data_IF_175443999626
#
_entry.id   IF_175443999626
#
_cell.length_a   1.000
_cell.length_b   1.000
_cell.length_c   1.000
_cell.angle_alpha   90.00
_cell.angle_beta   90.00
_cell.angle_gamma   90.00
#
_symmetry.space_group_name_H-M   'P 1'
#
loop_
_entity.id
_entity.type
_entity.pdbx_description
1 polymer ?
#
# COMPACT_ATOMS: atom_id res chain seq x y z
N UNK A 1 -5.84 -12.56 -12.32
CA UNK A 1 -4.56 -11.62 -12.46
C UNK A 1 -3.52 -12.41 -12.01
N UNK A 2 -2.42 -12.72 -13.01
CA UNK A 2 -0.90 -13.61 -13.02
C UNK A 2 -0.24 -12.88 -13.58
N UNK A 3 -0.34 -11.95 -14.71
CA UNK A 3 0.81 -11.20 -14.85
C UNK A 3 0.41 -9.05 -14.89
N UNK A 4 1.86 -8.64 -15.06
CA UNK A 4 1.74 -7.34 -14.58
C UNK A 4 0.53 -6.94 -15.45
N UNK A 5 0.58 -7.56 -17.10
CA UNK A 5 0.00 -6.46 -17.83
C UNK A 5 -2.01 -6.68 -17.53
N UNK A 6 -2.00 -8.02 -17.19
CA UNK A 6 -3.52 -8.40 -16.86
C UNK A 6 -4.44 -7.60 -15.32
N UNK A 7 -2.93 -7.08 -14.33
CA UNK A 7 -3.31 -6.17 -13.73
C UNK A 7 -3.28 -4.39 -13.96
N UNK A 8 -2.47 -4.41 -15.35
CA UNK A 8 -3.07 -3.43 -15.28
C UNK A 8 -3.95 -2.71 -16.39
N UNK A 9 -4.49 -3.80 -17.27
CA UNK A 9 -5.96 -3.98 -17.43
C UNK A 9 -7.29 -3.76 -16.81
N UNK A 10 -6.96 -4.74 -16.08
CA UNK A 10 -8.22 -4.58 -14.80
C UNK A 10 -7.87 -3.12 -14.13
N UNK A 11 -6.53 -2.63 -13.86
CA UNK A 11 -6.73 -1.02 -13.59
C UNK A 11 -7.42 -0.15 -14.40
N UNK A 12 -6.93 -0.12 -15.36
CA UNK A 12 -7.42 1.08 -16.49
C UNK A 12 -8.62 0.42 -16.70
N UNK A 13 -9.59 -0.72 -16.11
CA UNK A 13 -10.99 -0.69 -16.90
C UNK A 13 -11.91 -0.30 -15.55
N UNK A 14 -11.15 -0.41 -14.74
CA UNK A 14 -12.04 -0.07 -13.20
C UNK A 14 -12.47 1.44 -12.99
N UNK A 15 -13.13 2.04 -12.33
CA UNK A 15 -14.17 3.41 -12.03
C UNK A 15 -12.86 3.86 -11.30
N UNK A 16 -12.92 5.59 -11.55
CA UNK A 16 -11.99 6.41 -10.72
C UNK A 16 -13.14 6.16 -9.41
N UNK A 17 -11.97 6.81 -8.07
CA UNK A 17 -12.69 6.63 -6.68
C UNK A 17 -12.55 7.96 -5.86
N UNK A 18 -13.14 8.59 -5.49
CA UNK A 18 -13.39 10.14 -5.35
C UNK A 18 -13.00 10.09 -3.50
N UNK A 19 -12.34 11.29 -3.21
CA UNK A 19 -11.76 11.02 -1.47
C UNK A 19 -12.59 10.59 -0.50
N UNK A 20 -13.87 11.23 -1.04
CA UNK A 20 -15.07 11.15 0.30
C UNK A 20 -15.45 9.34 0.01
N UNK A 21 -15.04 8.74 -1.17
CA UNK A 21 -15.40 7.06 -1.26
C UNK A 21 -14.61 6.32 -0.48
N UNK A 22 -13.20 6.53 -0.43
CA UNK A 22 -12.35 6.12 0.36
C UNK A 22 -11.99 5.93 1.08
N UNK A 23 -12.83 7.00 1.98
CA UNK A 23 -12.58 7.45 3.76
C UNK A 23 -12.71 6.12 4.12
N UNK A 24 -11.79 6.10 5.38
CA UNK A 24 -12.54 4.79 6.05
C UNK A 24 -10.85 3.87 6.39
N UNK A 25 -11.21 2.32 7.09
CA UNK A 25 -9.97 1.57 7.56
C UNK A 25 -10.48 0.70 6.23
N UNK A 26 -9.06 -0.26 5.89
CA UNK A 26 -9.35 -0.84 4.84
C UNK A 26 -7.97 -1.86 4.69
N UNK A 27 -8.87 -3.78 4.60
CA UNK A 27 -7.62 -4.40 4.99
C UNK A 27 -6.92 -4.32 3.56
N UNK A 28 -5.68 -4.58 3.41
CA UNK A 28 -4.86 -4.78 2.35
C UNK A 28 -4.41 -6.05 1.90
N UNK A 29 -4.16 -6.35 0.39
CA UNK A 29 -3.73 -7.67 -0.10
C UNK A 29 -3.04 -7.53 -1.10
N UNK A 30 -1.32 -7.90 -1.25
CA UNK A 30 -0.87 -7.49 -2.51
C UNK A 30 -1.31 -8.59 -3.39
N UNK A 31 -1.16 -7.97 -5.00
CA UNK A 31 -1.84 -8.34 -5.77
C UNK A 31 -0.50 -9.04 -6.74
N UNK A 32 -0.33 -10.31 -6.53
CA UNK A 32 0.85 -11.19 -7.51
C UNK A 32 1.22 -10.64 -9.11
N UNK A 33 2.18 -9.52 -9.30
CA UNK A 33 2.13 -9.63 -10.79
C UNK A 33 4.00 -9.54 -11.28
N UNK A 34 5.12 -10.72 -10.15
CA UNK A 34 6.35 -10.52 -10.70
C UNK A 34 6.51 -9.45 -9.80
N UNK A 35 6.20 -8.48 -8.91
CA UNK A 35 6.96 -7.34 -8.36
C UNK A 35 7.74 -8.36 -7.16
N UNK A 36 8.78 -7.50 -6.78
CA UNK A 36 9.68 -7.85 -5.86
C UNK A 36 9.08 -7.85 -4.49
N UNK A 37 8.21 -6.91 -4.27
CA UNK A 37 7.20 -6.71 -2.94
C UNK A 37 5.88 -7.84 -2.70
N UNK A 38 6.05 -8.87 -3.87
CA UNK A 38 5.00 -9.72 -4.11
C UNK A 38 5.01 -10.58 -2.88
N UNK A 39 3.95 -10.56 -2.23
CA UNK A 39 3.78 -11.73 -0.62
C UNK A 39 4.50 -10.75 0.56
N UNK A 40 5.28 -9.83 0.09
CA UNK A 40 6.34 -9.29 1.01
C UNK A 40 5.40 -8.68 2.39
N UNK A 41 4.44 -7.92 1.75
CA UNK A 41 3.68 -7.11 3.09
C UNK A 41 2.84 -7.99 3.45
N UNK A 42 2.21 -9.27 3.36
CA UNK A 42 1.31 -9.98 4.13
C UNK A 42 2.45 -11.23 4.69
N UNK A 43 3.75 -11.38 4.60
CA UNK A 43 4.83 -11.94 5.21
C UNK A 43 4.91 -11.10 6.55
N UNK A 44 4.78 -9.80 6.49
CA UNK A 44 5.06 -8.68 7.31
C UNK A 44 4.34 -8.58 8.32
N UNK A 45 2.99 -9.00 7.58
CA UNK A 45 1.88 -8.96 8.66
C UNK A 45 1.23 -7.44 8.28
N UNK A 46 1.15 -7.14 7.10
CA UNK A 46 0.33 -5.99 6.62
C UNK A 46 -1.18 -5.98 6.86
N UNK A 47 -1.75 -4.83 7.22
CA UNK A 47 -3.45 -4.96 7.65
C UNK A 47 -3.76 -3.90 6.47
N UNK A 48 -3.19 -3.39 6.01
CA UNK A 48 -4.11 -2.17 5.27
C UNK A 48 -3.41 -0.72 5.56
N UNK A 49 -4.58 0.02 4.70
CA UNK A 49 -4.56 1.79 5.04
C UNK A 49 -5.44 1.85 5.81
N UNK A 50 -5.60 3.43 6.57
CA UNK A 50 -7.05 4.13 7.23
C UNK A 50 -6.52 5.55 6.35
N UNK A 51 -7.97 5.70 5.82
CA UNK A 51 -7.76 7.24 4.99
C UNK A 51 -9.17 7.80 6.51
N UNK A 52 -8.55 8.47 7.26
CA UNK A 52 -9.12 9.59 7.95
C UNK A 52 -10.15 10.79 7.46
N UNK A 53 -9.16 11.39 6.50
CA UNK A 53 -9.48 12.50 5.73
C UNK A 53 -8.36 13.07 4.54
N UNK A 54 -8.89 14.30 3.93
CA UNK A 54 -8.04 14.34 2.94
C UNK A 54 -6.39 14.75 2.95
N UNK A 55 -6.24 14.88 4.56
CA UNK A 55 -4.77 15.27 4.87
C UNK A 55 -4.19 14.47 5.91
N UNK A 56 -5.04 13.55 6.53
CA UNK A 56 -4.52 12.55 7.58
C UNK A 56 -5.24 11.14 6.61
N UNK A 57 -3.95 10.25 6.93
CA UNK A 57 -4.03 8.88 6.39
C UNK A 57 -2.64 8.30 6.75
N UNK A 58 -2.95 6.85 7.58
CA UNK A 58 -2.04 6.15 7.70
C UNK A 58 -2.06 4.77 6.92
N UNK A 59 -0.60 5.11 6.00
CA UNK A 59 -0.66 4.53 4.72
C UNK A 59 -0.33 2.75 5.24
N UNK A 60 -0.08 3.02 6.56
CA UNK A 60 1.02 1.83 6.37
C UNK A 60 0.42 1.41 8.03
N UNK A 61 -0.69 0.32 8.36
CA UNK A 61 -0.98 -0.56 9.11
C UNK A 61 -0.40 -1.75 9.42
N UNK A 62 -0.21 -2.45 10.71
CA UNK A 62 0.27 -3.61 10.65
C UNK A 62 -0.93 -4.36 12.18
N UNK A 63 -0.76 -4.84 11.84
CA UNK A 63 -2.31 -5.86 13.03
C UNK A 63 -0.80 -7.09 13.70
N UNK A 64 -1.18 -6.85 15.45
CA UNK A 64 -0.59 -7.94 16.09
C UNK A 64 -1.79 -8.08 17.17
N UNK A 65 -2.16 -9.81 17.15
CA UNK A 65 -3.38 -10.14 18.22
C UNK A 65 -4.25 -9.70 17.51
N UNK A 66 -4.80 -9.59 16.41
CA UNK A 66 -6.20 -8.90 15.87
C UNK A 66 -5.96 -7.12 15.53
N UNK A 67 -5.24 -6.06 16.63
CA UNK A 67 -5.14 -5.05 16.75
C UNK A 67 -4.85 -4.29 15.74
N UNK A 68 -5.20 -3.94 15.08
CA UNK A 68 -4.24 -2.33 13.62
C UNK A 68 -3.77 -1.71 14.50
N UNK A 69 -2.86 -0.84 13.93
CA UNK A 69 -1.88 -0.16 14.23
C UNK A 69 -1.22 0.91 13.28
N UNK A 70 -0.88 2.01 12.98
CA UNK A 70 -0.38 2.83 11.94
C UNK A 70 1.23 2.59 12.31
N UNK A 71 2.10 2.51 10.97
CA UNK A 71 4.00 2.69 11.11
C UNK A 71 4.11 3.84 10.07
N UNK A 72 5.54 4.13 11.19
CA UNK A 72 5.87 5.38 10.28
C UNK A 72 6.45 4.50 9.03
N UNK A 73 6.42 5.26 7.78
CA UNK A 73 6.95 4.47 6.38
C UNK A 73 8.20 5.10 6.21
N UNK A 74 8.14 6.29 7.03
CA UNK A 74 9.69 7.11 7.04
C UNK A 74 11.09 5.72 7.68
N UNK A 75 10.73 4.98 8.28
CA UNK A 75 11.19 3.83 9.28
C UNK A 75 11.29 2.74 8.92
N UNK A 76 10.43 2.20 7.56
CA UNK A 76 10.97 1.24 6.95
C UNK A 76 11.96 0.76 5.97
N UNK A 77 12.35 -0.17 6.19
CA UNK A 77 13.34 -0.73 5.62
C UNK A 77 13.25 -0.68 4.00
N UNK A 78 12.47 -0.42 3.04
CA UNK A 78 11.94 -0.47 1.94
C UNK A 78 13.18 -0.65 1.25
N UNK A 79 14.35 -0.27 1.03
CA UNK A 79 15.27 -0.98 0.47
C UNK A 79 15.99 -2.36 0.38
N UNK A 80 15.17 -2.84 1.90
CA UNK A 80 15.63 -4.30 1.81
C UNK A 80 14.82 -5.59 0.81
N UNK A 81 14.03 -4.45 0.35
CA UNK A 81 12.57 -5.57 -0.93
C UNK A 81 13.84 -5.55 -1.69
N UNK A 82 15.20 -5.16 -2.17
CA UNK A 82 15.97 -5.40 -3.57
C UNK A 82 16.52 -6.62 -3.39
N UNK A 83 16.58 -7.19 -1.94
CA UNK A 83 17.39 -8.38 -1.62
C UNK A 83 16.33 -9.73 -1.49
N UNK A 84 15.19 -10.26 -2.06
CA UNK A 84 14.45 -10.70 -1.54
C UNK A 84 14.44 -12.05 -0.69
N UNK A 85 15.92 -12.89 -1.33
CA UNK A 85 16.06 -14.10 0.10
C UNK A 85 16.59 -13.29 1.57
N UNK A 86 16.93 -12.22 1.42
CA UNK A 86 17.02 -11.95 2.90
C UNK A 86 15.46 -11.21 3.35
N UNK A 87 15.13 -10.47 2.59
CA UNK A 87 13.52 -10.00 3.18
C UNK A 87 12.23 -11.02 3.51
N UNK A 88 12.42 -12.30 3.00
CA UNK A 88 11.99 -13.63 2.83
C UNK A 88 12.76 -14.16 4.34
N UNK A 89 13.51 -13.86 4.99
CA UNK A 89 14.02 -14.74 5.64
C UNK A 89 14.03 -15.08 7.28
N UNK A 90 13.22 -15.74 7.87
CA UNK A 90 12.79 -15.86 8.79
C UNK A 90 13.67 -14.71 10.18
N UNK A 91 14.61 -15.04 9.86
CA UNK A 91 15.60 -14.01 10.67
C UNK A 91 15.11 -12.21 10.58
N UNK A 92 14.84 -11.72 9.43
CA UNK A 92 14.37 -10.93 9.10
C UNK A 92 13.13 -10.75 9.86
N UNK A 93 12.50 -11.50 9.52
CA UNK A 93 11.00 -11.30 10.11
C UNK A 93 11.07 -11.41 11.65
N UNK A 94 11.75 -11.79 12.00
CA UNK A 94 12.27 -11.93 13.76
C UNK A 94 12.40 -10.38 13.94
N UNK A 95 13.36 -10.23 13.43
CA UNK A 95 13.90 -8.51 13.65
C UNK A 95 12.97 -7.48 13.53
N UNK A 96 12.22 -8.10 12.30
CA UNK A 96 10.96 -6.69 11.90
C UNK A 96 10.21 -6.79 13.43
N UNK A 97 9.54 -7.84 14.07
CA UNK A 97 8.76 -7.86 14.77
C UNK A 97 8.81 -7.38 16.26
N UNK A 98 10.47 -7.78 16.28
CA UNK A 98 11.33 -6.85 17.50
C UNK A 98 11.18 -5.29 17.45
N UNK A 99 11.23 -4.79 16.43
CA UNK A 99 11.40 -3.52 15.86
C UNK A 99 10.40 -2.85 15.73
N UNK A 100 9.45 -3.37 15.27
CA UNK A 100 7.84 -3.09 15.10
C UNK A 100 6.93 -2.17 16.12
N UNK A 101 7.50 -2.45 17.65
CA UNK A 101 6.78 -1.30 18.27
C UNK A 101 7.59 -0.07 18.42
N UNK A 102 8.53 0.21 17.85
CA UNK A 102 9.41 1.46 18.18
C UNK A 102 9.52 2.25 16.41
N UNK A 103 8.74 1.60 15.75
CA UNK A 103 8.08 2.40 14.53
C UNK A 103 6.87 2.41 14.67
N UNK A 104 5.99 2.41 15.86
CA UNK A 104 4.57 3.12 15.65
C UNK A 104 4.57 4.21 15.33
N UNK A 105 3.59 4.98 15.49
CA UNK A 105 3.43 6.41 14.83
C UNK A 105 1.47 6.78 15.51
N UNK A 106 1.17 7.60 16.16
CA UNK A 106 -0.01 8.03 16.17
C UNK A 106 -0.18 9.06 15.31
N UNK A 107 1.02 9.70 14.06
CA UNK A 107 1.13 11.09 13.45
C UNK A 107 0.74 10.49 11.79
N UNK A 108 -0.24 10.86 11.11
CA UNK A 108 -0.34 10.46 9.61
C UNK A 108 0.93 10.74 9.03
N UNK A 109 1.39 9.95 7.92
CA UNK A 109 2.20 9.98 7.45
C UNK A 109 2.09 10.34 5.62
N UNK A 110 0.86 10.47 5.48
CA UNK A 110 0.30 10.25 3.68
C UNK A 110 -0.72 11.22 3.53
N UNK A 111 -1.35 11.74 2.91
CA UNK A 111 -2.59 12.70 2.33
C UNK A 111 -3.41 12.24 0.88
N UNK A 112 -4.30 12.52 0.66
CA UNK A 112 -5.33 12.14 -0.62
C UNK A 112 -5.41 13.49 -1.47
N UNK A 113 -5.04 13.24 -2.60
CA UNK A 113 -5.58 14.75 -3.87
C UNK A 113 -6.65 13.80 -4.75
N UNK A 114 -6.80 14.36 -5.67
CA UNK A 114 -7.55 13.79 -6.83
C UNK A 114 -6.43 14.23 -7.90
N UNK A 115 -5.85 12.89 -8.79
CA UNK A 115 -4.60 13.19 -9.26
C UNK A 115 -5.43 12.61 -11.03
N UNK A 116 -4.55 13.09 -11.87
CA UNK A 116 -4.56 12.27 -13.36
C UNK A 116 -3.52 11.09 -13.36
N UNK A 117 -3.80 10.40 -13.55
CA UNK A 117 -3.15 8.83 -13.73
C UNK A 117 -3.70 8.36 -14.97
N UNK A 118 -2.28 7.89 -16.12
CA UNK A 118 -3.27 6.97 -16.93
C UNK A 118 -4.72 7.23 -17.31
N UNK A 119 -4.47 8.88 -17.84
CA UNK A 119 -5.81 9.68 -18.58
C UNK A 119 -7.13 9.73 -17.46
N UNK A 120 -6.88 9.17 -16.48
CA UNK A 120 -8.22 8.99 -15.40
C UNK A 120 -7.87 10.15 -14.25
N UNK A 121 -8.49 10.96 -13.67
CA UNK A 121 -9.04 11.58 -12.50
C UNK A 121 -9.09 10.63 -11.23
N UNK A 122 -8.24 10.45 -10.09
CA UNK A 122 -8.90 9.74 -9.10
C UNK A 122 -8.22 9.87 -7.47
N UNK A 123 -8.73 9.16 -7.24
CA UNK A 123 -8.05 9.32 -5.29
C UNK A 123 -6.97 8.64 -5.35
N UNK A 124 -5.62 9.64 -4.90
CA UNK A 124 -4.27 9.42 -5.16
C UNK A 124 -3.77 9.66 -3.69
N UNK A 125 -3.16 8.69 -2.98
CA UNK A 125 -2.48 9.00 -1.76
C UNK A 125 -0.78 9.29 -2.07
N UNK A 126 -0.53 10.52 -1.25
CA UNK A 126 0.75 10.94 -1.92
C UNK A 126 1.30 10.65 0.04
N UNK A 127 2.87 9.96 -0.39
CA UNK A 127 3.69 10.17 1.11
C UNK A 127 4.31 11.24 1.37
N UNK A 128 4.31 11.78 2.74
CA UNK A 128 5.16 12.60 2.97
C UNK A 128 6.19 12.55 2.83
N UNK A 129 6.66 11.97 2.97
CA UNK A 129 8.56 11.48 3.27
C UNK A 129 9.25 10.49 2.17
N UNK A 130 8.38 9.65 1.18
CA UNK A 130 8.76 9.09 0.28
C UNK A 130 8.45 8.92 -1.24
N UNK A 131 8.91 9.48 -1.96
CA UNK A 131 8.63 8.98 -3.47
C UNK A 131 7.63 8.53 -4.15
N UNK A 132 6.15 8.05 -3.21
CA UNK A 132 5.74 6.68 -3.36
C UNK A 132 4.31 8.14 -3.70
N UNK A 133 3.58 7.11 -4.68
CA UNK A 133 2.24 7.53 -5.14
C UNK A 133 1.21 6.20 -5.20
N UNK A 134 0.55 6.03 -3.99
CA UNK A 134 -0.80 5.10 -4.45
C UNK A 134 -1.94 5.70 -5.12
N UNK A 135 -2.12 5.17 -6.65
CA UNK A 135 -3.01 5.88 -7.38
C UNK A 135 -4.55 4.74 -7.08
N UNK A 136 -5.76 4.82 -6.79
CA UNK A 136 -6.56 3.74 -6.23
C UNK A 136 -7.83 3.65 -7.62
N UNK A 137 -8.42 2.90 -7.83
CA UNK A 137 -9.76 2.58 -8.53
C UNK A 137 -10.46 1.79 -8.20
N UNK A 138 -11.92 1.72 -7.96
CA UNK A 138 -12.70 1.25 -7.86
C UNK A 138 -13.05 -0.07 -8.18
N UNK A 139 -12.67 -1.24 -8.39
CA UNK A 139 -13.30 -2.39 -8.78
C UNK A 139 -14.87 -2.73 -8.36
N UNK A 140 -15.62 -2.29 -7.09
CA UNK A 140 -17.01 -2.67 -7.07
C UNK A 140 -16.76 -2.00 -5.31
N UNK A 141 -18.16 -1.88 -4.44
CA UNK A 141 -18.56 -0.67 -3.59
C UNK A 141 -17.70 -1.36 -2.71
N UNK A 142 -17.29 -2.48 -2.55
CA UNK A 142 -16.14 -3.07 -1.36
C UNK A 142 -14.85 -3.22 -1.32
N UNK A 143 -14.61 -2.86 -2.70
CA UNK A 143 -13.61 -3.46 -2.76
C UNK A 143 -12.58 -1.80 -3.96
N UNK A 144 -11.41 -1.77 -3.62
CA UNK A 144 -10.60 -1.02 -4.70
C UNK A 144 -9.21 -1.95 -5.05
N UNK A 145 -8.91 -1.34 -5.97
CA UNK A 145 -7.19 -1.66 -6.70
C UNK A 145 -6.57 -0.67 -6.59
N UNK A 146 -5.41 -0.34 -6.01
CA UNK A 146 -4.12 -0.11 -5.81
C UNK A 146 -3.10 -0.10 -6.56
N UNK A 147 -2.49 0.67 -7.07
CA UNK A 147 -1.18 0.73 -8.19
C UNK A 147 -0.34 1.62 -7.17
N UNK A 148 0.49 1.18 -6.69
CA UNK A 148 1.90 1.90 -5.96
C UNK A 148 2.98 2.52 -7.14
N UNK A 149 2.81 3.77 -7.51
CA UNK A 149 4.05 4.06 -8.27
C UNK A 149 5.25 5.01 -7.47
N UNK A 150 6.37 4.54 -7.59
CA UNK A 150 7.40 4.41 -6.79
C UNK A 150 8.90 5.03 -7.92
N UNK A 151 9.31 6.43 -7.12
CA UNK A 151 10.57 6.69 -8.27
C UNK A 151 11.63 5.89 -8.48
N UNK A 152 11.79 5.85 -9.43
CA UNK A 152 12.65 4.61 -9.77
C UNK A 152 12.89 3.16 -9.84
N UNK A 153 11.32 2.81 -9.78
CA UNK A 153 10.85 1.24 -9.68
C UNK A 153 10.64 0.67 -11.40
N UNK A 154 11.06 0.31 -11.57
CA UNK A 154 11.05 -0.37 -13.04
C UNK A 154 9.39 -0.56 -13.51
N UNK A 155 8.78 -0.96 -12.54
CA UNK A 155 7.21 -1.65 -12.86
C UNK A 155 6.39 -1.32 -11.60
N UNK A 156 4.89 -1.00 -11.30
CA UNK A 156 4.25 -0.29 -10.06
C UNK A 156 3.71 -2.09 -9.27
N UNK A 157 4.13 -1.45 -8.05
CA UNK A 157 3.57 -2.76 -7.08
C UNK A 157 1.90 -2.77 -7.32
N UNK A 158 0.88 -3.81 -7.83
CA UNK A 158 -0.22 -3.77 -6.93
C UNK A 158 -0.91 -4.79 -5.95
N UNK A 159 -1.86 -3.81 -5.25
CA UNK A 159 -2.35 -4.76 -4.33
C UNK A 159 -3.77 -4.00 -4.02
N UNK A 160 -4.46 -4.57 -3.59
CA UNK A 160 -6.22 -4.95 -3.17
C UNK A 160 -6.24 -4.50 -1.79
N UNK A 161 -7.19 -3.66 -1.77
CA UNK A 161 -7.92 -2.76 -0.44
C UNK A 161 -9.84 -3.33 -0.60
N UNK A 162 -9.82 -4.10 0.87
CA UNK A 162 -11.13 -4.53 0.86
C UNK A 162 -11.88 -4.05 1.95
N UNK A 163 -13.14 -3.64 1.74
CA UNK A 163 -13.97 -3.56 3.90
C UNK A 163 -15.13 -4.59 3.52
#
# INVERSE_FOLDING_TARGET
MRSLDDALAAFDAAKPVTIEQILGRWRGAGLPTGHPLDGLLEWYGWYGKDFHDADRVDPLLFARGGTPFAVSPRLMPLGLAAFPGVARSRWARWLFDRCLPLVRTTRPAARLRMIEYRGVVTATMIYDHLPIHDVFRRLDDHSLIGLMDQRGSPQPFFFLLRR
#
